data_IF_005211041975
#
_entry.id   IF_005211041975
#
_cell.length_a   1.000
_cell.length_b   1.000
_cell.length_c   1.000
_cell.angle_alpha   90.00
_cell.angle_beta   90.00
_cell.angle_gamma   90.00
#
_symmetry.space_group_name_H-M   'P 1'
#
loop_
_entity.id
_entity.type
_entity.pdbx_description
1 polymer ?
#
# COMPACT_ATOMS: atom_id res chain seq x y z
N UNK A 1 1.42 5.24 12.93
CA UNK A 1 2.49 4.88 11.94
C UNK A 1 3.10 3.21 12.14
N UNK A 2 3.70 2.50 11.11
CA UNK A 2 3.71 1.08 11.03
C UNK A 2 5.62 1.37 10.47
N UNK A 3 6.01 0.12 10.95
CA UNK A 3 7.52 0.46 10.58
C UNK A 3 8.08 -1.34 9.76
N UNK A 4 8.64 -1.17 8.20
CA UNK A 4 8.81 -1.49 7.46
C UNK A 4 10.24 -1.18 6.94
N UNK A 5 10.72 -2.49 7.35
CA UNK A 5 12.73 -2.71 7.79
C UNK A 5 12.90 -1.78 8.80
N UNK A 6 13.69 -1.02 8.79
CA UNK A 6 14.30 -0.18 9.62
C UNK A 6 13.61 1.29 10.00
N UNK A 7 13.03 1.57 8.98
CA UNK A 7 11.95 2.88 8.67
C UNK A 7 10.90 3.37 9.30
N UNK A 8 10.38 3.39 9.87
CA UNK A 8 9.15 4.22 10.31
C UNK A 8 7.70 4.87 9.27
N UNK A 9 7.20 4.65 8.80
CA UNK A 9 6.34 5.36 8.29
C UNK A 9 4.75 5.59 8.25
N UNK A 10 4.17 6.84 8.11
CA UNK A 10 3.15 7.69 8.28
C UNK A 10 2.04 7.13 7.49
N UNK A 11 1.11 6.94 8.06
CA UNK A 11 0.10 5.83 7.38
C UNK A 11 -1.03 7.52 7.35
N UNK A 12 -1.08 7.25 6.22
CA UNK A 12 -2.22 7.95 5.45
C UNK A 12 -3.85 7.88 5.06
N UNK A 13 -3.72 6.52 4.61
CA UNK A 13 -5.18 5.96 4.40
C UNK A 13 -4.87 4.20 5.08
N UNK A 14 -6.21 3.67 5.77
CA UNK A 14 -5.61 1.97 6.55
C UNK A 14 -7.47 1.72 5.24
N UNK A 15 -6.99 0.92 4.63
CA UNK A 15 -7.63 -0.02 3.62
C UNK A 15 -8.04 -1.34 4.39
N UNK A 16 -7.74 -1.59 5.35
CA UNK A 16 -8.20 -2.81 6.34
C UNK A 16 -7.68 -4.39 5.87
N UNK A 17 -8.42 -5.03 6.21
CA UNK A 17 -8.21 -6.81 5.17
C UNK A 17 -8.46 -6.90 3.69
N UNK A 18 -7.64 -7.36 3.05
CA UNK A 18 -7.95 -7.71 1.72
C UNK A 18 -8.08 -9.11 1.61
N UNK A 19 -9.70 -9.89 1.43
CA UNK A 19 -9.39 -11.37 1.68
C UNK A 19 -8.88 -11.70 0.02
N UNK A 20 -9.24 -11.47 -0.69
CA UNK A 20 -8.99 -11.81 -2.16
C UNK A 20 -7.18 -12.23 -1.92
N UNK A 21 -6.10 -11.00 -1.17
CA UNK A 21 -4.84 -11.60 -1.10
C UNK A 21 -4.08 -12.31 0.63
N UNK A 22 -5.34 -12.70 1.13
CA UNK A 22 -5.25 -12.46 2.69
C UNK A 22 -4.16 -11.83 3.63
N UNK A 23 -4.59 -10.41 3.30
CA UNK A 23 -3.37 -9.41 3.78
C UNK A 23 -4.32 -8.01 4.40
N UNK A 24 -3.61 -7.54 5.24
CA UNK A 24 -3.85 -6.15 5.44
C UNK A 24 -3.35 -5.27 4.75
N UNK A 25 -4.27 -4.06 4.22
CA UNK A 25 -3.38 -3.11 3.30
C UNK A 25 -3.61 -1.94 3.98
N UNK A 26 -2.18 -0.98 3.87
CA UNK A 26 -2.51 0.64 4.63
C UNK A 26 -1.85 1.53 3.26
N UNK A 27 -2.47 2.64 3.14
CA UNK A 27 -1.47 3.08 2.19
C UNK A 27 -0.79 4.54 3.36
N UNK A 28 1.03 4.50 2.79
CA UNK A 28 1.67 5.08 3.65
C UNK A 28 2.50 6.82 2.70
N UNK A 29 2.75 7.27 3.46
CA UNK A 29 3.98 8.74 2.91
C UNK A 29 5.01 7.76 3.04
N UNK A 30 5.59 8.34 1.76
CA UNK A 30 7.05 7.73 1.50
C UNK A 30 7.76 9.20 0.72
N UNK A 31 8.34 9.95 1.35
CA UNK A 31 8.63 11.20 0.78
C UNK A 31 7.55 11.50 0.19
N UNK A 32 6.66 12.75 0.57
CA UNK A 32 5.68 12.75 -0.46
C UNK A 32 4.85 11.68 -1.24
N UNK A 33 5.12 11.17 -1.57
CA UNK A 33 4.58 10.00 -2.27
C UNK A 33 3.84 8.69 -2.20
N UNK A 34 2.77 8.52 -2.35
CA UNK A 34 1.88 7.70 -1.53
C UNK A 34 2.25 6.20 -1.89
N UNK A 35 2.31 4.84 -1.33
CA UNK A 35 2.88 4.18 -1.61
C UNK A 35 2.25 2.66 -0.57
N UNK A 36 1.33 1.30 -1.02
CA UNK A 36 0.75 1.14 -0.95
C UNK A 36 1.55 -0.26 0.32
N UNK A 37 1.62 -0.76 1.52
CA UNK A 37 2.41 -1.87 1.62
C UNK A 37 1.02 -2.56 2.48
N UNK A 38 1.54 -3.90 2.37
CA UNK A 38 0.55 -5.12 3.02
C UNK A 38 1.37 -6.18 3.88
N UNK A 39 0.39 -6.46 4.94
CA UNK A 39 0.77 -7.01 6.28
C UNK A 39 0.76 -8.66 5.80
N UNK A 40 1.02 -9.45 5.99
CA UNK A 40 0.51 -11.10 5.61
C UNK A 40 0.27 -11.35 7.79
N UNK A 41 -0.64 -12.22 7.40
CA UNK A 41 -1.13 -12.75 8.80
C UNK A 41 -0.37 -13.12 9.82
N UNK A 42 1.15 -13.50 9.23
CA UNK A 42 2.27 -13.65 10.23
C UNK A 42 3.16 -12.51 10.37
N UNK A 43 2.47 -11.41 10.68
CA UNK A 43 3.04 -10.01 11.02
C UNK A 43 3.99 -9.12 10.56
N UNK A 44 4.56 -9.72 9.34
CA UNK A 44 5.42 -8.54 8.58
C UNK A 44 4.60 -7.67 7.27
N UNK A 45 4.92 -6.44 7.36
CA UNK A 45 4.71 -5.52 6.46
C UNK A 45 5.88 -5.34 5.31
N UNK A 46 5.36 -5.54 4.25
CA UNK A 46 5.87 -5.35 2.80
C UNK A 46 5.46 -4.90 2.07
N UNK A 47 5.94 -3.79 1.40
CA UNK A 47 5.99 -3.06 0.46
C UNK A 47 4.80 -3.85 -1.22
N UNK A 48 3.85 -3.70 -1.27
CA UNK A 48 3.08 -4.05 -2.33
C UNK A 48 3.70 -2.96 -3.63
N UNK A 49 4.33 -3.49 -4.57
CA UNK A 49 3.97 -3.46 -5.65
C UNK A 49 3.02 -3.66 -6.21
N UNK A 50 2.07 -2.05 -6.21
CA UNK A 50 1.17 -1.79 -7.46
C UNK A 50 1.80 -0.83 -8.43
N UNK A 51 2.00 -2.33 -9.38
CA UNK A 51 1.61 -1.79 -11.25
C UNK A 51 0.49 -0.95 -11.21
N UNK A 52 0.13 0.11 -10.81
CA UNK A 52 -0.89 0.92 -11.50
C UNK A 52 -0.43 1.25 -12.97
N UNK A 53 -1.06 0.22 -13.17
CA UNK A 53 -1.05 0.00 -14.61
C UNK A 53 -2.15 1.22 -15.12
N UNK A 54 -1.71 2.94 -15.12
CA UNK A 54 -2.33 3.78 -15.65
C UNK A 54 -3.17 3.21 -16.53
N UNK A 55 -4.25 2.97 -16.55
CA UNK A 55 -5.74 3.16 -17.33
C UNK A 55 -5.23 4.18 -17.86
N UNK A 56 -4.66 4.71 -18.61
CA UNK A 56 -5.15 6.52 -19.50
C UNK A 56 -6.51 6.20 -19.80
N UNK A 57 -7.00 6.57 -19.08
CA UNK A 57 -8.74 7.27 -19.25
C UNK A 57 -8.04 7.98 -20.37
N UNK A 58 -7.40 8.34 -21.47
CA UNK A 58 -8.20 8.82 -22.77
C UNK A 58 -9.45 8.99 -23.15
N UNK A 59 -10.23 10.04 -22.26
CA UNK A 59 -11.91 10.23 -22.37
C UNK A 59 -11.46 10.92 -23.81
N UNK A 60 -11.40 10.37 -25.08
CA UNK A 60 -11.82 11.08 -26.18
C UNK A 60 -13.30 10.76 -26.65
N UNK A 61 -13.06 12.36 -27.29
CA UNK A 61 -14.24 12.84 -27.64
C UNK A 61 -14.84 14.10 -26.60
#
# INVERSE_FOLDING_TARGET
>A
MITIGSKKYKVVEDLGFNHDLGKYAKVLDVNGKERVATKSPGGIWEWHKVEVRRRSFVKGQ
#
